data_IF_560392321035
#
_entry.id   IF_560392321035
#
_cell.length_a   1.000
_cell.length_b   1.000
_cell.length_c   1.000
_cell.angle_alpha   90.00
_cell.angle_beta   90.00
_cell.angle_gamma   90.00
#
_symmetry.space_group_name_H-M   'P 1'
#
loop_
_entity.id
_entity.type
_entity.pdbx_description
1 polymer ?
#
# COMPACT_ATOMS: atom_id res chain seq x y z
N UNK A 1 -33.90 4.68 -7.83
CA UNK A 1 -32.50 4.31 -6.43
C UNK A 1 -31.77 4.34 -6.56
N UNK A 2 -30.27 4.68 -5.82
CA UNK A 2 -29.09 4.66 -6.09
C UNK A 2 -28.35 3.45 -6.01
N UNK A 3 -27.62 2.95 -7.11
CA UNK A 3 -27.34 1.96 -6.84
C UNK A 3 -25.76 2.07 -6.47
N UNK A 4 -25.50 2.37 -4.86
CA UNK A 4 -24.34 2.00 -4.34
C UNK A 4 -23.35 0.98 -4.83
N UNK A 5 -22.65 1.88 -5.67
CA UNK A 5 -21.22 1.10 -6.50
C UNK A 5 -20.24 1.20 -5.44
N UNK A 6 -20.13 0.02 -4.93
CA UNK A 6 -18.99 -0.05 -4.40
C UNK A 6 -17.86 -0.01 -4.90
N UNK A 7 -16.85 0.80 -4.12
CA UNK A 7 -15.56 0.95 -4.59
C UNK A 7 -14.93 -0.11 -5.21
N UNK A 8 -14.43 -0.28 -5.93
CA UNK A 8 -13.65 -1.59 -6.72
C UNK A 8 -12.45 -1.49 -6.20
N UNK A 9 -11.78 -2.58 -5.55
CA UNK A 9 -10.26 -2.47 -4.84
C UNK A 9 -9.25 -3.20 -5.72
N UNK A 10 -8.55 -2.33 -5.94
CA UNK A 10 -7.67 -2.88 -6.50
C UNK A 10 -6.20 -3.55 -6.05
N UNK A 11 -6.27 -4.59 -6.70
CA UNK A 11 -5.16 -5.46 -6.12
C UNK A 11 -4.20 -5.97 -7.84
N UNK A 12 -2.86 -6.49 -7.33
CA UNK A 12 -2.06 -6.45 -8.31
C UNK A 12 -2.35 -8.06 -8.14
N UNK A 13 -2.28 -9.10 -6.89
CA UNK A 13 -2.61 -10.79 -6.29
C UNK A 13 -3.51 -11.05 -5.92
N UNK A 14 -4.24 -11.80 -6.27
CA UNK A 14 -5.76 -11.85 -5.99
C UNK A 14 -5.37 -12.96 -4.34
N UNK A 15 -4.19 -13.38 -4.01
CA UNK A 15 -4.14 -14.35 -2.83
C UNK A 15 -3.32 -13.22 -1.90
N UNK A 16 -2.79 -12.35 -2.27
CA UNK A 16 -2.68 -11.41 -1.61
C UNK A 16 -3.79 -10.26 -1.07
N UNK A 17 -4.82 -10.31 -2.06
CA UNK A 17 -5.99 -9.68 -1.59
C UNK A 17 -6.93 -10.92 -0.43
N UNK A 18 -6.60 -12.07 -0.42
CA UNK A 18 -7.36 -12.61 0.42
C UNK A 18 -6.63 -12.60 1.80
N UNK A 19 -5.57 -12.78 1.50
CA UNK A 19 -4.66 -12.57 3.15
C UNK A 19 -5.25 -11.23 3.86
N UNK A 20 -5.20 -9.82 2.83
CA UNK A 20 -5.75 -8.83 3.88
C UNK A 20 -7.19 -8.57 4.46
N UNK A 21 -7.74 -9.74 3.25
CA UNK A 21 -9.42 -9.67 3.97
C UNK A 21 -9.66 -10.46 5.00
N UNK A 22 -8.82 -11.62 4.97
CA UNK A 22 -8.91 -12.53 6.05
C UNK A 22 -8.87 -12.08 7.71
N UNK A 23 -7.97 -10.92 7.98
CA UNK A 23 -7.73 -10.17 8.82
C UNK A 23 -8.54 -8.78 9.14
N UNK A 24 -9.19 -8.43 8.60
CA UNK A 24 -10.04 -7.42 9.10
C UNK A 24 -10.78 -7.33 10.16
N UNK A 25 -10.53 -6.25 10.45
CA UNK A 25 -10.91 -5.75 12.07
C UNK A 25 -12.71 -5.58 11.49
N UNK A 26 -13.51 -5.36 12.34
CA UNK A 26 -14.96 -4.86 12.35
C UNK A 26 -14.71 -3.82 11.20
N UNK A 27 -15.85 -3.13 11.08
CA UNK A 27 -15.87 -2.46 10.47
C UNK A 27 -14.85 -1.78 9.07
N UNK A 28 -13.74 -2.48 9.25
CA UNK A 28 -12.46 -2.11 8.36
C UNK A 28 -12.94 -2.85 6.66
N UNK A 29 -12.12 -1.80 5.80
CA UNK A 29 -12.58 -2.28 4.63
C UNK A 29 -11.58 -1.81 3.66
N UNK A 30 -11.22 -3.34 2.65
CA UNK A 30 -9.85 -2.57 1.90
C UNK A 30 -10.14 -2.00 0.71
N UNK A 31 -9.55 -1.17 0.14
CA UNK A 31 -9.02 -0.55 -1.08
C UNK A 31 -8.46 -0.98 -1.78
N UNK A 32 -7.56 -1.48 -1.14
CA UNK A 32 -6.02 -1.37 -2.25
C UNK A 32 -5.17 -2.79 -1.73
N UNK A 33 -4.39 -3.77 -2.21
CA UNK A 33 -3.38 -3.99 -2.52
C UNK A 33 -2.49 -4.15 -2.84
N UNK A 34 -1.43 -3.86 -2.86
CA UNK A 34 -0.15 -3.21 -3.98
C UNK A 34 1.14 -4.24 -3.53
N UNK A 35 1.51 -5.17 -4.35
CA UNK A 35 2.74 -5.83 -4.50
C UNK A 35 4.42 -5.19 -3.86
N UNK A 36 4.87 -5.59 -3.40
CA UNK A 36 5.92 -4.73 -3.03
C UNK A 36 7.07 -5.52 -4.24
N UNK A 37 7.86 -4.74 -4.62
CA UNK A 37 9.24 -5.27 -5.40
C UNK A 37 10.53 -5.73 -4.27
N UNK A 38 11.36 -6.11 -4.59
CA UNK A 38 12.24 -6.51 -4.22
C UNK A 38 12.35 -7.92 -3.46
N UNK A 39 13.82 -8.14 -2.60
CA UNK A 39 13.98 -9.65 -2.14
C UNK A 39 13.04 -10.52 -1.41
N UNK A 40 12.10 -10.01 -0.41
CA UNK A 40 11.63 -10.40 0.18
C UNK A 40 9.92 -10.80 -0.42
N UNK A 41 9.69 -9.79 -0.98
CA UNK A 41 8.35 -10.21 -1.81
C UNK A 41 7.26 -9.94 -0.96
N UNK A 42 6.82 -8.62 -0.08
CA UNK A 42 5.94 -8.86 0.54
C UNK A 42 4.87 -7.90 0.15
N UNK A 43 3.97 -7.27 0.36
CA UNK A 43 2.24 -6.30 -0.02
C UNK A 43 2.56 -5.23 0.85
N UNK A 44 1.38 -4.99 0.62
CA UNK A 44 0.95 -3.49 1.06
C UNK A 44 -0.63 -3.57 0.76
N UNK A 45 -1.61 -3.81 1.95
CA UNK A 45 -2.55 -3.25 1.65
C UNK A 45 -3.08 -2.25 2.79
N UNK A 46 -4.20 -1.56 1.68
CA UNK A 46 -4.78 -0.07 2.51
C UNK A 46 -6.08 -0.43 3.12
N UNK A 47 -6.21 -0.16 4.15
CA UNK A 47 -8.02 -0.51 4.42
C UNK A 47 -8.54 1.38 4.70
N UNK A 48 -9.86 1.54 5.32
CA UNK A 48 -10.00 2.42 5.69
C UNK A 48 -9.56 2.90 7.07
N UNK A 49 -8.82 2.14 7.78
CA UNK A 49 -8.27 2.75 9.16
C UNK A 49 -6.63 2.40 9.16
N UNK A 50 -6.16 1.11 8.60
CA UNK A 50 -4.47 1.56 8.54
C UNK A 50 -4.04 1.00 7.27
N UNK A 51 -2.40 0.98 6.73
CA UNK A 51 -1.66 -0.05 5.97
C UNK A 51 -1.30 -0.98 6.92
N UNK A 52 -1.36 -2.19 6.06
CA UNK A 52 -1.30 -3.48 6.85
C UNK A 52 -0.16 -4.11 5.65
N UNK A 53 1.16 -4.09 6.64
CA UNK A 53 2.61 -4.61 5.59
C UNK A 53 2.56 -5.90 5.96
N UNK A 54 2.72 -6.40 5.07
CA UNK A 54 3.38 -8.56 4.93
C UNK A 54 4.43 -8.21 4.41
N UNK A 55 5.94 -8.53 4.85
CA UNK A 55 6.71 -8.70 4.18
C UNK A 55 7.30 -9.84 4.94
N UNK A 56 7.19 -10.73 3.18
CA UNK A 56 8.19 -11.96 3.69
C UNK A 56 9.43 -12.34 4.41
N UNK A 57 10.19 -11.69 4.25
CA UNK A 57 11.76 -11.74 5.16
C UNK A 57 11.00 -11.34 6.18
N UNK A 58 10.37 -10.68 6.60
CA UNK A 58 9.28 -10.28 8.37
C UNK A 58 8.90 -11.50 8.71
N UNK A 59 8.46 -11.83 8.10
CA UNK A 59 7.59 -13.10 8.21
C UNK A 59 8.06 -14.44 8.33
N UNK A 60 8.97 -14.51 7.65
CA UNK A 60 9.68 -15.63 8.08
C UNK A 60 10.44 -15.53 9.14
N UNK A 61 11.22 -14.59 9.44
CA UNK A 61 12.02 -14.86 11.14
C UNK A 61 11.05 -14.29 12.34
N UNK A 62 9.46 -13.50 11.98
CA UNK A 62 8.75 -12.85 13.06
C UNK A 62 7.35 -13.46 13.01
N UNK A 63 7.28 -14.01 11.72
CA UNK A 63 6.10 -13.95 11.59
C UNK A 63 4.74 -12.73 11.75
N UNK A 64 5.65 -11.58 11.38
CA UNK A 64 4.66 -10.57 12.29
C UNK A 64 4.34 -9.62 11.18
N UNK A 65 2.80 -8.88 11.01
CA UNK A 65 2.16 -8.18 10.12
C UNK A 65 2.40 -6.72 10.75
N UNK A 66 2.71 -5.65 10.02
CA UNK A 66 2.79 -4.26 10.66
C UNK A 66 1.85 -3.91 10.47
N UNK A 67 0.77 -3.15 10.80
CA UNK A 67 -0.17 -2.08 10.69
C UNK A 67 0.47 -0.44 11.12
N UNK A 68 0.21 -0.06 10.36
CA UNK A 68 -0.08 1.37 10.92
C UNK A 68 -1.66 2.01 10.95
N UNK A 69 -1.87 2.49 11.44
CA UNK A 69 -3.10 3.24 11.87
C UNK A 69 -2.86 4.35 10.97
N UNK A 70 -3.88 4.56 10.18
CA UNK A 70 -3.85 6.04 8.80
C UNK A 70 -3.77 6.88 10.18
N UNK A 71 -4.22 7.65 11.34
CA UNK A 71 -4.40 8.76 12.07
C UNK A 71 -2.89 8.89 12.97
N UNK A 72 -2.05 7.83 12.62
CA UNK A 72 -0.59 7.91 12.87
C UNK A 72 0.66 8.67 12.17
N UNK A 73 -0.14 8.63 10.53
CA UNK A 73 1.13 8.93 9.37
C UNK A 73 0.86 10.68 9.15
N UNK A 74 2.00 11.19 9.43
CA UNK A 74 2.03 11.99 9.47
C UNK A 74 2.80 12.99 8.17
N UNK A 75 3.40 12.29 6.77
CA UNK A 75 3.22 12.64 5.50
C UNK A 75 3.82 11.09 5.21
N UNK A 76 3.51 11.55 3.55
CA UNK A 76 3.37 10.50 2.35
C UNK A 76 4.15 10.99 1.12
N UNK A 77 5.02 10.61 1.09
CA UNK A 77 5.53 11.14 -0.54
C UNK A 77 5.44 9.80 -1.03
N UNK A 78 5.03 10.25 -2.51
CA UNK A 78 5.27 9.32 -3.75
C UNK A 78 6.68 9.50 -4.84
N UNK A 79 7.60 8.50 -5.16
CA UNK A 79 8.38 9.06 -5.95
C UNK A 79 7.94 8.09 -7.31
N UNK A 80 8.51 8.35 -8.28
CA UNK A 80 7.87 7.55 -9.62
C UNK A 80 9.22 7.69 -10.20
N UNK A 81 9.75 6.11 -10.42
CA UNK A 81 11.19 5.80 -11.14
C UNK A 81 11.01 5.90 -12.26
N UNK A 82 10.54 6.53 -13.26
CA UNK A 82 10.06 6.58 -14.73
C UNK A 82 11.36 5.66 -15.35
N UNK A 83 12.40 5.65 -14.67
CA UNK A 83 13.35 5.15 -15.60
C UNK A 83 13.92 5.99 -16.97
N UNK A 84 13.81 7.37 -16.24
CA UNK A 84 14.35 9.04 -16.49
C UNK A 84 15.95 8.57 -17.05
N UNK A 85 16.51 8.19 -16.17
CA UNK A 85 17.80 7.74 -16.17
C UNK A 85 18.33 6.93 -17.00
N UNK A 86 17.51 5.76 -16.82
CA UNK A 86 17.68 4.42 -17.49
C UNK A 86 17.40 4.53 -19.41
N UNK A 87 16.68 5.27 -19.03
CA UNK A 87 15.44 4.82 -20.30
C UNK A 87 14.88 3.30 -20.59
N UNK A 88 14.41 2.85 -19.52
CA UNK A 88 14.02 1.52 -19.21
C UNK A 88 12.79 1.47 -18.86
N UNK A 89 11.79 1.68 -19.66
CA UNK A 89 10.13 1.68 -18.91
C UNK A 89 9.83 0.76 -18.03
N UNK A 90 10.34 -0.59 -18.69
CA UNK A 90 9.95 -2.45 -18.24
C UNK A 90 10.96 -2.56 -16.64
N UNK A 91 11.75 -1.76 -16.78
CA UNK A 91 12.52 -1.63 -15.35
C UNK A 91 11.82 -0.67 -14.25
N UNK A 92 10.95 -0.01 -14.48
CA UNK A 92 10.05 1.23 -13.68
C UNK A 92 9.36 0.73 -12.29
N UNK A 93 9.75 1.40 -11.20
CA UNK A 93 9.30 1.08 -10.32
C UNK A 93 9.00 2.71 -9.47
N UNK A 94 8.22 2.48 -8.74
CA UNK A 94 8.07 3.66 -7.48
C UNK A 94 7.92 3.43 -6.21
N UNK A 95 8.26 4.50 -5.58
CA UNK A 95 8.30 4.49 -4.07
C UNK A 95 7.50 5.18 -3.08
N UNK A 96 6.64 4.71 -2.71
CA UNK A 96 5.86 5.42 -1.37
C UNK A 96 6.77 5.62 -0.34
N UNK A 97 6.82 6.51 0.52
CA UNK A 97 6.92 6.90 1.76
C UNK A 97 6.19 7.29 2.82
N UNK A 98 6.41 6.86 3.96
CA UNK A 98 5.28 7.03 5.01
C UNK A 98 6.14 7.06 6.32
N UNK A 99 5.69 8.22 6.81
CA UNK A 99 6.41 8.82 7.92
C UNK A 99 5.82 8.66 8.96
N UNK A 100 5.86 8.21 10.33
CA UNK A 100 5.03 8.40 11.91
C UNK A 100 5.81 9.49 12.47
N UNK A 101 5.57 9.23 13.61
CA UNK A 101 6.20 10.23 14.72
C UNK A 101 7.86 9.95 15.18
N UNK A 102 7.87 8.62 14.86
CA UNK A 102 9.03 7.59 15.26
C UNK A 102 9.56 6.73 14.01
N UNK A 103 9.01 6.58 12.56
CA UNK A 103 9.51 6.05 11.80
C UNK A 103 9.27 6.33 10.29
N UNK A 104 10.37 6.04 9.62
CA UNK A 104 9.82 5.95 8.17
C UNK A 104 9.81 4.91 7.52
N UNK A 105 9.14 4.80 6.72
CA UNK A 105 8.92 3.30 5.94
C UNK A 105 8.57 3.81 4.88
N UNK A 106 9.35 2.65 3.54
CA UNK A 106 9.44 3.11 2.32
C UNK A 106 8.88 1.55 1.92
N UNK A 107 8.11 1.82 1.01
CA UNK A 107 7.47 0.54 0.05
C UNK A 107 7.45 0.86 -1.22
N UNK A 108 8.62 -0.15 -2.07
CA UNK A 108 8.77 0.12 -3.42
C UNK A 108 7.78 -0.93 -4.28
N UNK A 109 7.43 -0.25 -5.43
CA UNK A 109 6.28 -0.73 -6.10
C UNK A 109 6.70 -1.15 -7.64
N UNK A 110 6.53 -2.21 -8.11
CA UNK A 110 6.49 -2.60 -9.58
C UNK A 110 5.83 -1.67 -10.62
N UNK A 111 6.18 -0.67 -11.38
CA UNK A 111 5.58 0.09 -12.24
C UNK A 111 5.60 1.31 -11.33
N UNK A 112 5.90 2.61 -12.47
CA UNK A 112 5.96 3.97 -12.17
C UNK A 112 5.37 4.55 -11.55
N UNK A 113 3.85 4.49 -11.95
CA UNK A 113 2.90 5.07 -10.81
C UNK A 113 1.79 4.27 -10.00
N UNK A 114 2.28 3.20 -9.28
CA UNK A 114 1.57 2.92 -8.19
C UNK A 114 1.90 3.34 -7.19
N UNK A 115 2.96 3.94 -6.65
CA UNK A 115 3.39 4.93 -5.59
C UNK A 115 2.68 6.10 -5.54
N UNK A 116 2.35 6.53 -6.57
CA UNK A 116 1.26 7.80 -6.48
C UNK A 116 -0.27 7.29 -6.41
N UNK A 117 -0.52 6.13 -7.06
CA UNK A 117 -1.22 5.67 -7.02
C UNK A 117 -1.86 5.45 -5.62
N UNK A 118 -1.04 4.68 -4.50
CA UNK A 118 -1.12 4.22 -3.22
C UNK A 118 -0.94 6.00 -2.51
N UNK A 119 -0.65 6.65 -2.62
CA UNK A 119 -0.07 8.40 -2.38
C UNK A 119 -1.90 8.95 -2.33
N UNK A 120 -2.20 8.74 -3.47
CA UNK A 120 -3.55 9.61 -3.64
C UNK A 120 -4.86 9.00 -2.80
N UNK A 121 -4.42 7.64 -3.13
CA UNK A 121 -6.00 6.52 -2.11
C UNK A 121 -5.38 6.90 -0.52
N UNK A 122 -4.13 6.98 -0.08
CA UNK A 122 -4.03 7.09 1.57
C UNK A 122 -4.40 8.42 1.82
N UNK A 123 -4.58 9.69 0.73
CA UNK A 123 -4.58 10.66 1.60
C UNK A 123 -5.64 10.98 1.25
N UNK A 124 -6.33 10.09 0.35
CA UNK A 124 -7.82 10.90 0.53
C UNK A 124 -8.50 9.92 1.61
N UNK A 125 -8.31 8.81 1.88
CA UNK A 125 -8.73 8.03 3.18
C UNK A 125 -8.32 9.26 4.45
N UNK A 126 -7.27 9.60 4.56
CA UNK A 126 -6.72 10.33 5.27
C UNK A 126 -7.76 11.96 5.57
N UNK A 127 -8.06 12.15 4.81
CA UNK A 127 -8.81 14.03 4.81
C UNK A 127 -9.71 13.96 3.77
N UNK A 128 -10.18 13.09 3.03
CA UNK A 128 -10.92 13.30 1.80
C UNK A 128 -12.13 12.66 2.71
N UNK A 129 -12.17 11.41 3.03
CA UNK A 129 -13.16 10.58 3.62
C UNK A 129 -14.31 10.77 4.69
N UNK A 130 -13.51 11.70 5.58
CA UNK A 130 -13.92 12.10 6.79
C UNK A 130 -15.11 12.39 6.81
#
# INVERSE_FOLDING_TARGET
>A
MTTQQQPQIYYDKNEQLDKIASGLLQGEQVYAVFDMKGGGTGFLGVTNKRLVIYDKAFLRKMKAIVSIPLNRIQTIAAQDDSGLFTGRGFFSSSVLVVTTSHDQHEFEFRGSDKAHHAHQLILWLMIGAG
#
